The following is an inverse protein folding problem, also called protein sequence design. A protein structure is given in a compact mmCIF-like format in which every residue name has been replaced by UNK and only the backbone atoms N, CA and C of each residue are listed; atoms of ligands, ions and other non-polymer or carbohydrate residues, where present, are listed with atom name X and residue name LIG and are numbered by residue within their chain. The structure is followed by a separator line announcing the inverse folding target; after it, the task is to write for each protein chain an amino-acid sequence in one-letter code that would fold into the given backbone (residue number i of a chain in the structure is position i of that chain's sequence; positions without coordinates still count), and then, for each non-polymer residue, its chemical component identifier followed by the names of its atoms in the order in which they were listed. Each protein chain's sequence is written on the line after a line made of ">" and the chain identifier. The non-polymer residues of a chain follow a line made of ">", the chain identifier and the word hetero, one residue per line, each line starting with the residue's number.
data_IF_286889070726
#
_entry.id   IF_286889070726
#
_cell.length_a   1.000
_cell.length_b   1.000
_cell.length_c   1.000
_cell.angle_alpha   90.00
_cell.angle_beta   90.00
_cell.angle_gamma   90.00
#
_symmetry.space_group_name_H-M   'P 1'
#
loop_
_entity.id
_entity.type
_entity.pdbx_description
1 polymer ?
#
# COMPACT_ATOMS: atom_id res chain seq x y z
N UNK A 1 1.79 -3.62 5.29
CA UNK A 1 0.56 -3.64 4.59
C UNK A 1 0.34 -4.83 4.18
N UNK A 2 0.99 -6.12 3.99
CA UNK A 2 0.93 -7.55 3.88
C UNK A 2 0.86 -8.34 4.99
N UNK A 3 1.57 -7.69 6.51
CA UNK A 3 1.27 -8.25 7.76
C UNK A 3 -0.22 -7.71 8.24
N UNK A 4 -0.65 -6.64 7.93
CA UNK A 4 -1.65 -5.93 8.54
C UNK A 4 -2.66 -6.36 7.63
N UNK A 5 -3.14 -6.87 6.53
CA UNK A 5 -4.13 -7.52 5.71
C UNK A 5 -4.44 -8.60 6.07
N UNK A 6 -2.96 -9.53 5.95
CA UNK A 6 -2.70 -11.33 5.88
C UNK A 6 -2.67 -11.45 4.37
N UNK A 7 -2.13 -10.57 3.51
CA UNK A 7 -1.71 -10.95 1.97
C UNK A 7 -0.56 -10.98 1.76
N UNK A 8 -0.66 -11.29 0.70
CA UNK A 8 0.78 -11.81 -0.06
C UNK A 8 0.98 -10.03 -1.13
N UNK A 9 2.23 -9.80 -0.98
CA UNK A 9 2.88 -8.61 -1.44
C UNK A 9 1.53 -8.07 -2.79
N UNK A 10 1.98 -9.23 -3.57
CA UNK A 10 1.56 -8.79 -5.13
C UNK A 10 0.34 -8.86 -4.89
N UNK A 11 -0.42 -9.22 -3.98
CA UNK A 11 -2.28 -8.59 -3.77
C UNK A 11 -2.37 -7.39 -3.26
N UNK A 12 -1.55 -6.60 -2.37
CA UNK A 12 -1.29 -5.55 -2.06
C UNK A 12 -1.17 -4.49 -3.26
N UNK A 13 0.28 -4.95 -3.56
CA UNK A 13 0.49 -4.06 -4.57
C UNK A 13 -0.50 -3.53 -6.18
N UNK A 14 -0.91 -4.97 -6.25
CA UNK A 14 -2.07 -4.82 -7.17
C UNK A 14 -3.44 -3.52 -6.88
N UNK A 15 -3.89 -3.86 -5.48
CA UNK A 15 -5.42 -3.00 -5.32
C UNK A 15 -4.74 -1.60 -5.28
N UNK A 16 -3.32 -0.94 -4.76
CA UNK A 16 -2.66 -0.05 -4.87
C UNK A 16 -2.65 0.36 -6.36
N UNK A 17 -2.25 -0.20 -7.53
CA UNK A 17 -2.36 -0.21 -8.39
C UNK A 17 -3.34 0.44 -9.00
N UNK A 18 -4.29 -0.45 -9.00
CA UNK A 18 -5.52 -0.32 -9.55
C UNK A 18 -6.32 1.08 -9.04
N UNK A 19 -6.22 1.82 -7.42
CA UNK A 19 -6.81 2.68 -6.76
C UNK A 19 -6.25 3.83 -7.47
N UNK A 20 -4.90 3.87 -7.97
CA UNK A 20 -4.09 5.05 -8.77
C UNK A 20 -4.53 5.02 -10.18
N UNK A 21 -4.94 3.74 -10.83
CA UNK A 21 -5.55 4.15 -12.41
C UNK A 21 -7.17 4.40 -12.55
N UNK A 22 -7.88 4.11 -11.10
CA UNK A 22 -8.57 4.52 -11.26
C UNK A 22 -9.19 6.49 -10.56
N UNK A 23 -8.12 6.73 -10.50
CA UNK A 23 -8.08 8.31 -10.13
C UNK A 23 -8.91 8.11 -8.74
N UNK A 24 -8.50 7.23 -8.23
CA UNK A 24 -9.26 7.60 -6.60
C UNK A 24 -8.70 8.46 -5.36
N UNK A 25 -7.10 7.93 -6.06
CA UNK A 25 -6.15 8.72 -5.05
C UNK A 25 -5.07 9.36 -5.97
N UNK A 26 -4.35 10.51 -5.93
CA UNK A 26 -3.19 10.78 -6.40
C UNK A 26 -1.89 10.75 -5.85
N UNK A 27 -1.12 9.61 -6.80
CA UNK A 27 0.29 9.09 -6.49
C UNK A 27 1.02 10.08 -5.99
N UNK A 28 1.34 10.91 -6.17
CA UNK A 28 2.34 12.58 -5.44
C UNK A 28 1.65 13.07 -3.93
N UNK A 29 0.42 12.57 -3.78
CA UNK A 29 0.06 13.02 -2.04
C UNK A 29 -0.21 12.19 -1.60
N UNK A 30 0.11 10.84 -1.94
CA UNK A 30 -0.32 10.14 -1.00
C UNK A 30 0.74 9.05 -0.61
N UNK A 31 2.39 9.12 -1.82
CA UNK A 31 3.44 8.01 -1.43
C UNK A 31 4.52 9.15 -1.07
N UNK A 32 5.28 9.04 -0.51
CA UNK A 32 6.87 9.03 -0.18
C UNK A 32 7.51 8.16 -0.08
N UNK A 33 8.86 8.55 -1.48
CA UNK A 33 9.55 8.05 -1.64
C UNK A 33 10.84 8.36 -1.19
N UNK A 34 11.20 7.44 -0.02
CA UNK A 34 12.95 7.17 0.83
C UNK A 34 13.68 6.61 0.19
N UNK A 35 14.84 6.91 -0.23
CA UNK A 35 16.06 5.96 -0.17
C UNK A 35 16.43 5.59 1.05
N UNK A 36 16.70 4.14 1.09
CA UNK A 36 16.74 3.56 1.97
C UNK A 36 18.60 2.69 1.66
N UNK A 37 19.25 2.93 2.15
CA UNK A 37 20.52 2.61 2.24
C UNK A 37 20.62 1.42 2.92
N UNK A 38 20.70 0.38 2.41
CA UNK A 38 20.40 -1.15 2.81
C UNK A 38 21.91 -1.92 3.08
N UNK A 39 22.48 -2.59 4.10
CA UNK A 39 23.65 -3.34 4.51
C UNK A 39 24.28 -3.59 3.22
N UNK A 40 24.46 -4.13 2.47
CA UNK A 40 24.55 -4.70 0.85
C UNK A 40 25.05 -3.72 0.06
N UNK A 41 25.22 -1.89 0.19
CA UNK A 41 25.41 -1.05 -0.20
C UNK A 41 24.45 -0.54 -1.50
N UNK A 42 23.27 -1.51 -1.37
CA UNK A 42 22.28 -0.91 -2.32
C UNK A 42 21.25 -0.05 -1.88
N UNK A 43 20.71 1.13 -2.93
CA UNK A 43 19.88 1.85 -2.71
C UNK A 43 18.98 1.23 -2.48
N UNK A 44 17.64 0.35 -2.22
CA UNK A 44 16.37 0.59 -2.33
C UNK A 44 14.87 1.99 -1.81
N UNK A 45 14.43 1.98 -3.38
CA UNK A 45 13.19 2.92 -3.27
C UNK A 45 12.64 2.20 -2.50
N UNK A 46 11.95 2.92 -1.11
CA UNK A 46 10.74 2.36 -0.45
C UNK A 46 9.82 3.08 -0.65
N UNK A 47 8.63 2.51 -1.11
CA UNK A 47 7.53 3.64 -1.25
C UNK A 47 6.92 3.77 0.46
N UNK A 48 6.74 4.83 1.00
CA UNK A 48 5.60 4.90 2.07
C UNK A 48 4.58 5.49 1.50
N UNK A 49 3.25 4.72 2.12
CA UNK A 49 1.82 4.67 1.92
C UNK A 49 1.37 5.49 2.83
N UNK A 50 0.35 6.45 3.02
CA UNK A 50 -0.07 7.18 4.14
C UNK A 50 -1.22 6.84 4.17
N UNK A 51 -2.00 7.01 4.90
CA UNK A 51 -3.24 6.62 6.06
C UNK A 51 -4.99 6.12 4.59
N UNK A 52 -4.85 7.21 3.44
CA UNK A 52 -5.65 6.96 2.70
C UNK A 52 -5.49 5.66 2.15
N UNK A 53 -4.42 5.59 1.64
CA UNK A 53 -3.78 4.21 0.65
C UNK A 53 -4.46 3.26 1.60
N UNK A 54 -3.99 2.91 2.63
CA UNK A 54 -3.98 1.82 3.59
C UNK A 54 -6.25 1.61 3.46
N UNK A 55 -6.26 2.79 4.17
CA UNK A 55 -8.12 2.81 4.20
C UNK A 55 -8.46 2.28 2.97
N UNK A 56 -7.86 2.79 1.57
CA UNK A 56 -8.97 2.48 0.42
C UNK A 56 -8.41 0.91 -0.31
N UNK A 57 -7.39 0.57 0.35
CA UNK A 57 -7.01 -0.66 0.26
C UNK A 57 -8.00 -1.42 1.24
N UNK A 58 -8.15 -1.13 2.16
CA UNK A 58 -8.82 -2.48 3.65
C UNK A 58 -10.01 -2.40 2.68
N UNK A 59 -10.59 -1.47 2.42
CA UNK A 59 -11.84 -1.40 1.92
C UNK A 59 -12.45 -2.13 0.87
N UNK A 60 -10.65 -2.75 0.18
CA UNK A 60 -10.97 -3.83 -1.33
C UNK A 60 -10.64 -5.16 -0.61
N UNK A 61 -9.35 -5.18 0.19
CA UNK A 61 -9.33 -6.41 0.80
C UNK A 61 -10.18 -7.46 1.23
N UNK A 62 -10.48 -8.76 1.01
CA UNK A 62 -11.10 -9.51 1.71
C UNK A 62 -10.25 -10.49 2.55
N UNK A 63 -9.72 -9.68 3.55
CA UNK A 63 -9.52 -10.16 5.03
C UNK A 63 -10.16 -9.99 6.15
N UNK A 64 -10.04 -10.76 7.08
CA UNK A 64 -10.81 -10.64 8.44
C UNK A 64 -10.49 -8.77 9.25
N UNK A 65 -9.20 -8.45 8.78
CA UNK A 65 -8.94 -6.55 9.00
C UNK A 65 -9.73 -6.32 7.82
N UNK A 66 -9.70 -6.28 6.94
CA UNK A 66 -10.42 -5.77 5.40
C UNK A 66 -11.65 -5.45 6.07
N UNK A 67 -12.18 -6.38 6.29
CA UNK A 67 -13.84 -6.09 6.92
C UNK A 67 -13.66 -5.26 8.23
N UNK A 68 -13.02 -4.96 8.98
CA UNK A 68 -12.95 -4.41 9.54
C UNK A 68 -12.83 -2.76 9.20
N UNK A 69 -12.53 -2.35 7.91
CA UNK A 69 -12.34 -1.36 7.61
C UNK A 69 -13.97 -1.23 6.80
N UNK A 70 -15.29 -1.62 7.16
CA UNK A 70 -16.05 -1.64 6.56
C UNK A 70 -17.16 -1.51 7.86
N UNK A 71 -17.23 -1.95 8.41
CA UNK A 71 -17.76 -2.22 9.91
C UNK A 71 -17.80 -0.30 10.49
#
# INVERSE_FOLDING_TARGET
>A
MSSLFQRDKSTISRHIKNIFDEGELIKDAVVANFATTASDRKTYQVDYYNLDVIISVGYRVKSKRGVQFRI
#
